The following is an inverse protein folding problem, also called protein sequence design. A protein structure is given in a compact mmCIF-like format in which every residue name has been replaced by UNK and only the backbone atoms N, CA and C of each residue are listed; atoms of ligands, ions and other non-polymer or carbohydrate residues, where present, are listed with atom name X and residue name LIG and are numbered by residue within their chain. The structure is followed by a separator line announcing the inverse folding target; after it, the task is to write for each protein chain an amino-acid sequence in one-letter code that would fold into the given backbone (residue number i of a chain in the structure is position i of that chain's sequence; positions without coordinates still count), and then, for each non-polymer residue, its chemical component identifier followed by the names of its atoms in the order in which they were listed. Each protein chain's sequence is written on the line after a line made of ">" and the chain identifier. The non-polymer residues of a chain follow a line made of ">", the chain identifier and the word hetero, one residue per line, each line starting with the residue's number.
data_IF_095435694639
#
_entry.id   IF_095435694639
#
_cell.length_a   1.000
_cell.length_b   1.000
_cell.length_c   1.000
_cell.angle_alpha   90.00
_cell.angle_beta   90.00
_cell.angle_gamma   90.00
#
_symmetry.space_group_name_H-M   'P 1'
#
loop_
_entity.id
_entity.type
_entity.pdbx_description
1 polymer ?
#
# COMPACT_ATOMS: atom_id res chain seq x y z
N UNK A 1 19.34 -0.34 21.89
CA UNK A 1 19.15 0.41 23.47
C UNK A 1 19.62 1.81 23.42
N UNK A 2 20.86 1.68 23.66
CA UNK A 2 21.56 3.12 23.89
C UNK A 2 21.57 4.28 23.22
N UNK A 3 21.11 3.91 21.43
CA UNK A 3 21.09 4.80 20.70
C UNK A 3 19.57 5.46 20.75
N UNK A 4 18.47 4.85 21.00
CA UNK A 4 17.25 5.15 21.69
C UNK A 4 17.16 5.62 22.14
N UNK A 5 17.84 5.30 23.75
CA UNK A 5 17.67 6.37 24.91
C UNK A 5 18.53 7.49 25.02
N UNK A 6 19.43 7.83 23.79
CA UNK A 6 20.10 8.72 23.27
C UNK A 6 18.81 10.15 22.26
N UNK A 7 18.62 9.28 21.88
CA UNK A 7 17.03 10.54 21.32
C UNK A 7 16.62 10.43 21.81
N UNK A 8 16.00 9.98 23.03
CA UNK A 8 15.10 9.98 23.74
C UNK A 8 15.26 11.03 24.64
N UNK A 9 16.28 10.89 25.12
CA UNK A 9 16.94 12.09 26.07
C UNK A 9 17.16 13.16 25.11
N UNK A 10 17.54 13.17 24.04
CA UNK A 10 17.97 14.43 23.56
C UNK A 10 16.51 15.31 23.36
N UNK A 11 15.77 14.97 22.76
CA UNK A 11 14.11 15.37 22.77
C UNK A 11 13.66 15.72 24.06
N UNK A 12 13.91 14.97 25.25
CA UNK A 12 12.71 15.32 26.46
C UNK A 12 13.90 16.26 26.73
N UNK A 13 14.80 16.39 26.59
CA UNK A 13 15.71 17.39 27.08
C UNK A 13 15.90 18.65 26.46
N UNK A 14 15.47 18.98 24.96
CA UNK A 14 15.59 20.44 24.57
C UNK A 14 13.96 20.71 24.45
N UNK A 15 13.01 19.78 24.58
CA UNK A 15 12.03 20.29 25.27
C UNK A 15 11.38 20.41 26.82
N UNK A 16 12.32 20.44 27.60
CA UNK A 16 12.43 20.72 28.77
C UNK A 16 13.34 22.22 29.01
N UNK A 17 14.02 22.42 27.91
CA UNK A 17 14.96 23.66 28.15
C UNK A 17 13.74 24.57 26.82
N UNK A 18 12.95 24.55 26.40
CA UNK A 18 12.07 25.39 25.73
C UNK A 18 11.22 25.58 26.97
N UNK A 19 10.62 24.87 27.55
CA UNK A 19 9.39 24.97 28.74
C UNK A 19 10.41 25.93 29.80
N UNK A 20 11.27 25.88 30.51
CA UNK A 20 12.43 26.44 31.37
C UNK A 20 13.33 27.12 31.49
N UNK A 21 13.64 27.42 30.14
CA UNK A 21 15.13 27.94 29.45
C UNK A 21 15.03 29.41 29.09
N UNK A 22 15.90 30.15 29.41
CA UNK A 22 15.83 31.59 28.83
C UNK A 22 15.36 31.96 27.69
N UNK A 23 14.77 33.16 27.26
CA UNK A 23 14.74 33.40 26.01
C UNK A 23 15.86 32.83 24.92
N UNK A 24 17.09 33.01 24.80
CA UNK A 24 18.27 32.53 23.79
C UNK A 24 18.04 30.89 24.13
N UNK A 25 18.27 30.08 25.57
CA UNK A 25 17.79 29.09 25.80
C UNK A 25 16.76 28.45 24.65
N UNK A 26 15.87 28.76 24.86
CA UNK A 26 14.52 28.62 23.94
C UNK A 26 14.84 28.29 22.72
N UNK A 27 15.14 29.65 21.82
CA UNK A 27 15.74 29.53 20.69
C UNK A 27 16.28 28.75 20.07
N UNK A 28 17.54 28.41 20.77
CA UNK A 28 18.62 27.36 20.53
C UNK A 28 17.96 26.02 20.47
N UNK A 29 17.02 25.20 21.67
CA UNK A 29 16.75 24.28 21.68
C UNK A 29 15.42 24.14 20.41
N UNK A 30 14.53 24.83 20.49
CA UNK A 30 13.90 24.71 19.27
C UNK A 30 14.39 24.66 17.95
N UNK A 31 15.22 25.88 17.63
CA UNK A 31 16.50 25.43 16.27
C UNK A 31 16.72 24.00 16.16
N UNK A 32 17.63 23.35 17.38
CA UNK A 32 17.98 22.28 17.50
C UNK A 32 17.03 21.08 17.08
N UNK A 33 15.75 21.32 17.90
CA UNK A 33 14.50 20.02 17.45
C UNK A 33 14.03 20.33 15.96
N UNK A 34 14.00 21.20 15.28
CA UNK A 34 13.58 21.64 14.21
C UNK A 34 14.51 21.39 13.16
N UNK A 35 16.18 21.58 13.32
CA UNK A 35 16.89 20.70 12.39
C UNK A 35 17.11 18.65 12.53
N UNK A 36 16.83 18.75 14.11
CA UNK A 36 16.73 17.04 13.66
C UNK A 36 15.62 16.39 13.25
N UNK A 37 14.67 17.05 13.12
CA UNK A 37 13.42 16.36 13.14
C UNK A 37 12.98 16.83 11.38
N UNK A 38 13.55 17.75 11.41
CA UNK A 38 13.38 18.78 9.69
C UNK A 38 13.53 17.27 8.28
N UNK A 39 14.61 16.37 8.49
CA UNK A 39 14.16 15.15 7.25
C UNK A 39 12.95 14.72 7.23
N UNK A 40 12.68 14.44 8.68
CA UNK A 40 11.31 12.95 9.18
C UNK A 40 10.25 13.99 8.84
N UNK A 41 10.24 15.15 8.65
CA UNK A 41 9.45 16.12 8.60
C UNK A 41 9.03 16.49 7.04
N UNK A 42 10.15 16.66 6.74
CA UNK A 42 10.48 16.34 4.83
C UNK A 42 9.78 15.31 4.53
N UNK A 43 10.20 13.95 4.75
CA UNK A 43 9.67 13.01 4.01
C UNK A 43 8.08 12.74 4.64
N UNK A 44 7.97 13.01 5.57
CA UNK A 44 6.55 12.93 6.46
C UNK A 44 5.48 13.82 5.51
N UNK A 45 5.62 14.43 4.60
CA UNK A 45 5.05 15.77 4.05
C UNK A 45 4.73 15.37 2.65
N UNK A 46 6.13 14.90 1.90
CA UNK A 46 5.94 14.04 0.89
C UNK A 46 4.98 13.38 1.04
N UNK A 47 5.08 12.00 2.15
CA UNK A 47 4.31 10.75 1.60
C UNK A 47 2.93 11.17 2.19
N UNK A 48 2.73 12.23 3.11
CA UNK A 48 1.19 12.98 3.25
C UNK A 48 0.56 13.45 1.85
N UNK A 49 1.49 14.28 1.62
CA UNK A 49 0.58 14.99 0.38
C UNK A 49 0.58 13.83 -0.91
N UNK A 50 1.78 12.85 -1.21
CA UNK A 50 1.24 11.67 -2.03
C UNK A 50 -0.14 10.99 -1.89
N UNK A 51 -0.19 10.88 -0.50
CA UNK A 51 -1.42 9.83 0.11
C UNK A 51 -2.59 10.86 -0.14
N UNK A 52 -2.63 12.27 -0.12
CA UNK A 52 -3.76 13.40 -0.47
C UNK A 52 -4.43 12.85 -1.49
N UNK A 53 -3.26 13.81 -2.67
CA UNK A 53 -3.28 13.27 -4.05
C UNK A 53 -4.06 12.03 -4.85
N UNK A 54 -3.59 10.89 -3.83
CA UNK A 54 -3.93 9.94 -4.34
C UNK A 54 -4.94 8.97 -3.52
N UNK A 55 -5.71 9.86 -2.90
CA UNK A 55 -6.39 9.23 -1.25
C UNK A 55 -7.91 7.95 -2.54
N UNK A 56 -8.33 8.18 -3.01
CA UNK A 56 -9.40 7.58 -4.21
C UNK A 56 -8.47 6.59 -4.59
N UNK A 57 -7.65 6.02 -4.97
CA UNK A 57 -6.87 5.16 -5.45
C UNK A 57 -5.97 4.21 -4.57
N UNK A 58 -5.59 4.71 -3.10
CA UNK A 58 -5.32 4.33 -2.12
C UNK A 58 -6.78 3.76 -1.53
N UNK A 59 -7.65 4.24 -1.19
CA UNK A 59 -9.01 3.91 -0.65
C UNK A 59 -9.13 2.50 -1.77
N UNK A 60 -9.83 2.35 -2.94
CA UNK A 60 -9.91 1.47 -4.01
C UNK A 60 -9.13 0.17 -3.27
N UNK A 61 -7.85 0.10 -3.62
CA UNK A 61 -7.01 -0.76 -2.69
C UNK A 61 -6.35 -0.99 -1.23
N UNK A 62 -7.67 -0.20 -0.76
CA UNK A 62 -7.01 -0.87 1.13
C UNK A 62 -8.87 -1.67 0.63
N UNK A 63 -9.91 -1.19 0.11
CA UNK A 63 -11.25 -1.69 -0.24
C UNK A 63 -11.02 -3.04 -0.41
N UNK A 64 -10.61 -3.34 -1.76
CA UNK A 64 -10.39 -4.49 -2.57
C UNK A 64 -9.64 -5.68 -1.50
N UNK A 65 -8.39 -5.14 -0.77
CA UNK A 65 -7.87 -5.59 0.26
C UNK A 65 -8.89 -6.95 1.38
N UNK A 66 -10.26 -5.38 1.97
CA UNK A 66 -10.73 -6.17 2.94
C UNK A 66 -11.88 -7.12 2.04
N UNK A 67 -12.11 -6.73 1.12
CA UNK A 67 -13.54 -7.69 0.32
C UNK A 67 -12.38 -8.84 0.09
N UNK A 68 -11.19 -8.74 -0.45
CA UNK A 68 -10.54 -9.91 -0.54
C UNK A 68 -10.49 -11.38 0.98
N UNK A 69 -9.99 -10.41 1.74
CA UNK A 69 -9.71 -10.61 2.59
C UNK A 69 -10.98 -11.60 3.65
N UNK A 70 -12.06 -10.66 3.82
CA UNK A 70 -13.50 -11.48 4.04
C UNK A 70 -13.74 -12.66 3.27
N UNK A 71 -14.09 -12.84 2.18
CA UNK A 71 -14.18 -13.69 1.23
C UNK A 71 -13.45 -14.76 0.70
N UNK A 72 -12.15 -14.86 1.28
CA UNK A 72 -11.43 -15.90 1.46
C UNK A 72 -11.86 -16.45 2.24
N UNK A 73 -11.68 -15.65 3.56
CA UNK A 73 -12.04 -15.95 4.92
C UNK A 73 -13.43 -16.84 4.78
N UNK A 74 -14.66 -16.37 4.42
CA UNK A 74 -15.75 -16.95 3.73
C UNK A 74 -15.33 -18.14 3.18
N UNK A 75 -14.67 -18.24 2.49
CA UNK A 75 -14.20 -19.06 1.42
C UNK A 75 -14.31 -20.73 2.41
N UNK A 76 -12.79 -20.73 2.90
CA UNK A 76 -12.12 -21.35 4.03
C UNK A 76 -12.92 -21.80 5.24
N UNK A 77 -13.79 -20.80 5.43
CA UNK A 77 -15.23 -21.54 6.32
C UNK A 77 -15.60 -22.69 5.69
N UNK A 78 -16.27 -22.00 4.57
CA UNK A 78 -17.23 -22.66 3.69
C UNK A 78 -16.24 -24.71 3.43
N UNK A 79 -15.10 -24.60 3.07
CA UNK A 79 -14.11 -25.70 3.05
C UNK A 79 -14.06 -26.27 3.85
N UNK A 80 -13.92 -25.71 5.25
CA UNK A 80 -13.72 -26.23 6.76
C UNK A 80 -12.03 -26.71 6.43
N UNK A 81 -11.35 -25.79 5.80
CA UNK A 81 -9.89 -25.26 6.16
C UNK A 81 -9.31 -24.28 6.31
N UNK A 82 -10.05 -23.78 7.22
CA UNK A 82 -9.86 -22.29 8.00
C UNK A 82 -9.00 -23.00 9.26
N UNK A 83 -7.51 -21.47 9.08
CA UNK A 83 -6.52 -21.31 9.99
C UNK A 83 -6.30 -19.91 9.86
N UNK A 84 -6.48 -19.59 10.94
CA UNK A 84 -6.30 -18.02 11.37
C UNK A 84 -4.90 -17.49 11.24
N UNK A 85 -3.91 -19.03 11.67
CA UNK A 85 -2.52 -18.48 11.20
C UNK A 85 -2.27 -17.80 9.83
N UNK A 86 -3.11 -19.22 8.78
CA UNK A 86 -2.76 -18.31 7.33
C UNK A 86 -3.00 -17.44 6.83
N UNK A 87 -4.80 -17.08 7.57
CA UNK A 87 -5.39 -16.22 7.08
C UNK A 87 -4.93 -14.57 7.50
N UNK A 88 -3.92 -14.86 9.05
CA UNK A 88 -3.52 -13.28 8.80
C UNK A 88 -1.88 -13.47 8.35
N UNK A 89 -1.26 -13.92 8.54
CA UNK A 89 -0.36 -14.24 7.48
C UNK A 89 -0.78 -13.93 5.59
N UNK A 90 -1.77 -13.97 5.33
CA UNK A 90 -1.90 -13.79 3.89
C UNK A 90 -2.56 -12.50 3.72
N UNK A 91 -3.35 -11.62 4.63
CA UNK A 91 -3.62 -10.76 5.03
C UNK A 91 -1.98 -10.02 5.00
N UNK A 92 -0.95 -10.14 5.86
CA UNK A 92 0.09 -9.19 5.91
C UNK A 92 1.30 -9.38 5.03
N UNK A 93 0.63 -9.96 4.08
CA UNK A 93 1.51 -10.75 2.76
C UNK A 93 1.25 -9.83 1.98
N UNK A 94 -0.48 -9.64 1.45
CA UNK A 94 -0.85 -9.15 0.73
C UNK A 94 -1.08 -6.95 0.28
N UNK A 95 -0.94 -6.83 2.31
CA UNK A 95 -0.59 -5.42 2.66
C UNK A 95 1.25 -4.88 2.00
N UNK A 96 2.04 -5.76 2.68
CA UNK A 96 3.26 -5.51 2.33
C UNK A 96 3.77 -5.67 0.63
N UNK A 97 3.15 -6.70 -0.26
CA UNK A 97 3.13 -6.32 -1.54
C UNK A 97 2.68 -5.60 -2.34
N UNK A 98 1.26 -5.19 -1.96
CA UNK A 98 0.84 -3.70 -2.48
C UNK A 98 1.64 -2.46 -1.73
N UNK A 99 2.12 -2.59 -0.67
CA UNK A 99 2.27 -1.27 -0.36
C UNK A 99 4.05 -1.06 -1.14
N UNK A 100 4.68 -2.36 -0.97
CA UNK A 100 6.20 -2.21 -1.55
C UNK A 100 6.16 -2.10 -3.15
N UNK A 101 5.23 -3.15 -3.67
CA UNK A 101 5.31 -3.14 -5.66
C UNK A 101 5.00 -1.44 -5.77
N UNK A 102 3.41 -1.17 -5.15
CA UNK A 102 3.11 0.01 -5.56
C UNK A 102 4.06 1.28 -5.43
N UNK A 103 4.77 1.42 -4.07
CA UNK A 103 6.12 2.24 -4.11
C UNK A 103 7.03 1.90 -5.17
N UNK A 104 7.52 0.82 -5.78
CA UNK A 104 8.12 0.41 -6.89
C UNK A 104 7.68 1.26 -7.69
N UNK A 105 6.14 1.29 -8.03
CA UNK A 105 6.08 1.50 -9.45
C UNK A 105 5.66 3.19 -9.36
N UNK A 106 5.50 3.93 -8.56
CA UNK A 106 5.08 5.20 -8.16
C UNK A 106 7.07 6.20 -7.95
N UNK A 107 7.98 4.94 -7.99
CA UNK A 107 9.30 5.43 -8.36
C UNK A 107 9.82 5.22 -9.65
N UNK A 108 8.75 4.29 -10.55
CA UNK A 108 8.90 4.58 -12.11
C UNK A 108 8.33 5.75 -13.02
N UNK A 109 6.85 6.20 -12.20
CA UNK A 109 6.57 7.01 -12.34
C UNK A 109 7.09 8.40 -12.19
N UNK A 110 7.96 8.62 -11.14
CA UNK A 110 8.91 9.94 -11.02
C UNK A 110 10.10 9.60 -11.89
N UNK A 111 10.78 8.32 -12.84
CA UNK A 111 11.70 8.71 -13.44
C UNK A 111 11.49 8.85 -14.76
N UNK A 112 9.90 8.78 -14.92
CA UNK A 112 9.23 8.87 -16.94
C UNK A 112 9.42 10.49 -16.83
N UNK A 113 10.09 10.32 -18.17
CA UNK A 113 10.42 11.79 -18.55
C UNK A 113 8.91 12.59 -18.97
N UNK A 114 8.58 13.80 -18.74
CA UNK A 114 7.65 14.54 -18.50
C UNK A 114 7.01 14.71 -19.88
N UNK A 115 6.43 13.11 -20.85
CA UNK A 115 5.85 13.15 -22.19
C UNK A 115 4.08 13.20 -21.14
N UNK A 116 3.28 13.67 -21.05
CA UNK A 116 2.08 13.84 -20.30
C UNK A 116 1.48 12.89 -20.68
N UNK A 117 1.56 12.25 -21.50
CA UNK A 117 0.46 11.41 -22.29
C UNK A 117 1.14 10.13 -21.87
N UNK A 118 2.31 9.58 -22.38
CA UNK A 118 2.75 8.54 -21.90
C UNK A 118 2.79 7.99 -20.53
N UNK A 119 3.43 9.34 -19.62
CA UNK A 119 3.49 9.36 -18.09
C UNK A 119 2.29 8.92 -17.67
N UNK A 120 1.01 9.68 -18.07
CA UNK A 120 -0.32 9.59 -17.10
C UNK A 120 -0.84 7.51 -17.55
N UNK A 121 -0.42 7.33 -18.91
CA UNK A 121 -0.64 6.21 -19.26
C UNK A 121 -0.59 5.05 -18.50
N UNK A 122 1.18 5.70 -18.62
CA UNK A 122 1.91 4.28 -17.23
C UNK A 122 1.27 4.37 -15.83
N UNK A 123 0.93 5.35 -15.26
CA UNK A 123 0.51 5.88 -13.80
C UNK A 123 -0.64 4.83 -13.85
N UNK A 124 -1.45 5.15 -14.92
CA UNK A 124 -3.00 4.18 -14.98
C UNK A 124 -2.78 2.81 -15.01
N UNK A 125 -1.40 2.14 -15.72
CA UNK A 125 -1.48 0.94 -15.83
C UNK A 125 -1.02 0.28 -14.78
N UNK A 126 0.58 1.08 -14.04
CA UNK A 126 0.91 0.59 -13.08
C UNK A 126 -0.14 0.59 -12.06
N UNK A 127 -0.66 1.82 -11.58
CA UNK A 127 -2.04 1.18 -10.45
C UNK A 127 -2.79 0.76 -10.68
N UNK A 128 -3.66 0.29 -11.65
CA UNK A 128 -4.23 -0.73 -12.12
C UNK A 128 -3.88 -2.16 -12.02
N UNK A 129 -2.36 -2.51 -12.34
CA UNK A 129 -1.80 -3.39 -11.77
C UNK A 129 -1.87 -3.59 -9.76
N UNK A 130 -1.50 -2.58 -9.59
CA UNK A 130 -1.32 -2.84 -7.79
C UNK A 130 -2.99 -3.45 -7.43
N UNK A 131 -3.58 -2.17 -7.44
CA UNK A 131 -5.06 -2.72 -7.73
C UNK A 131 -5.66 -3.82 -7.94
N UNK A 132 -5.38 -4.54 -9.27
CA UNK A 132 -5.72 -5.97 -9.69
C UNK A 132 -5.16 -7.43 -8.73
N UNK A 133 -3.85 -6.79 -8.23
CA UNK A 133 -3.67 -7.98 -7.19
C UNK A 133 -4.81 -8.63 -6.14
N UNK A 134 -5.18 -7.53 -5.42
CA UNK A 134 -6.65 -8.09 -4.37
C UNK A 134 -7.50 -8.01 -5.17
N UNK A 135 -7.77 -7.42 -6.02
CA UNK A 135 -9.29 -7.41 -6.61
C UNK A 135 -9.30 -8.84 -7.68
N UNK A 136 -8.48 -8.91 -8.41
CA UNK A 136 -8.22 -10.18 -8.94
C UNK A 136 -8.17 -11.45 -7.85
N UNK A 137 -8.25 -11.62 -6.99
CA UNK A 137 -7.73 -12.78 -5.54
C UNK A 137 -9.54 -12.29 -5.24
N UNK A 138 -10.00 -11.46 -5.01
CA UNK A 138 -11.46 -11.33 -4.67
C UNK A 138 -12.22 -11.85 -5.59
N UNK A 139 -12.34 -11.28 -6.87
CA UNK A 139 -13.00 -11.78 -8.17
C UNK A 139 -12.90 -13.57 -8.03
N UNK A 140 -12.00 -13.77 -7.93
CA UNK A 140 -11.45 -15.05 -8.26
C UNK A 140 -12.44 -16.12 -6.78
N UNK A 141 -12.34 -15.70 -5.59
CA UNK A 141 -13.43 -15.99 -4.18
C UNK A 141 -14.62 -15.89 -4.55
N UNK A 142 -14.81 -15.11 -4.88
CA UNK A 142 -16.67 -14.63 -5.75
C UNK A 142 -17.61 -15.36 -6.57
N UNK A 143 -16.29 -15.64 -7.32
CA UNK A 143 -16.26 -16.64 -8.55
C UNK A 143 -17.06 -18.19 -8.03
N UNK A 144 -16.08 -18.61 -6.90
CA UNK A 144 -15.97 -19.74 -6.36
C UNK A 144 -17.21 -20.02 -5.33
N UNK A 145 -17.47 -18.63 -4.78
CA UNK A 145 -18.59 -18.48 -3.76
C UNK A 145 -20.06 -18.54 -4.36
N UNK A 146 -20.36 -18.29 -5.33
CA UNK A 146 -21.14 -18.09 -6.10
C UNK A 146 -21.59 -19.42 -7.46
N UNK A 147 -20.54 -20.15 -7.11
CA UNK A 147 -20.33 -21.74 -8.11
C UNK A 147 -19.86 -21.19 -9.44
N UNK A 148 -19.46 -20.16 -10.32
CA UNK A 148 -19.00 -20.07 -11.23
C UNK A 148 -20.05 -18.77 -11.52
N UNK A 149 -20.89 -17.98 -11.00
CA UNK A 149 -21.85 -17.08 -11.61
C UNK A 149 -21.74 -15.63 -11.43
N UNK A 150 -20.69 -15.02 -10.83
CA UNK A 150 -20.38 -13.57 -10.58
C UNK A 150 -18.62 -13.62 -9.91
N UNK A 151 -17.91 -13.62 -10.88
CA UNK A 151 -17.76 -13.09 -12.28
C UNK A 151 -17.88 -14.41 -12.81
N UNK A 152 -17.89 -14.91 -13.71
CA UNK A 152 -18.39 -16.20 -14.35
C UNK A 152 -16.82 -16.93 -14.36
N UNK A 153 -17.14 -18.07 -13.78
CA UNK A 153 -15.93 -18.95 -13.65
C UNK A 153 -14.83 -19.16 -15.16
N UNK A 154 -15.65 -19.13 -16.77
CA UNK A 154 -14.75 -19.22 -17.49
C UNK A 154 -13.94 -17.65 -17.88
N UNK A 155 -14.90 -16.65 -17.48
CA UNK A 155 -13.98 -15.29 -17.45
C UNK A 155 -12.72 -15.48 -16.52
N UNK A 156 -12.73 -15.72 -14.81
CA UNK A 156 -11.77 -15.92 -14.09
C UNK A 156 -10.78 -16.80 -14.69
N UNK A 157 -10.71 -18.02 -15.38
CA UNK A 157 -9.91 -19.01 -15.98
C UNK A 157 -9.56 -18.40 -17.16
N UNK A 158 -9.93 -17.36 -18.05
CA UNK A 158 -9.38 -16.69 -19.51
C UNK A 158 -8.08 -15.63 -18.60
N UNK A 159 -8.84 -15.07 -17.71
CA UNK A 159 -7.87 -14.05 -17.06
C UNK A 159 -6.85 -14.51 -16.33
N UNK A 160 -6.64 -15.88 -15.39
CA UNK A 160 -5.59 -16.59 -15.42
C UNK A 160 -4.75 -16.91 -16.25
N UNK A 161 -5.14 -17.60 -17.42
CA UNK A 161 -4.48 -18.55 -18.78
C UNK A 161 -3.85 -16.98 -19.08
N UNK A 162 -4.17 -15.81 -19.25
CA UNK A 162 -2.99 -14.48 -19.59
C UNK A 162 -2.27 -14.63 -18.50
N UNK A 163 -2.23 -14.19 -17.42
CA UNK A 163 -1.64 -13.89 -15.94
C UNK A 163 -0.12 -14.75 -16.09
N UNK A 164 -0.67 -15.86 -16.64
CA UNK A 164 0.53 -17.70 -16.59
C UNK A 164 1.29 -17.49 -18.28
N UNK A 165 0.76 -16.92 -19.22
CA UNK A 165 1.41 -17.21 -20.35
C UNK A 165 0.91 -15.67 -21.19
N UNK A 166 0.81 -15.01 -20.98
CA UNK A 166 0.79 -13.34 -21.82
C UNK A 166 -0.23 -13.68 -23.18
N UNK A 167 -0.81 -14.88 -23.48
CA UNK A 167 -1.33 -15.11 -24.31
C UNK A 167 -3.02 -14.71 -24.83
N UNK A 168 -3.09 -13.52 -25.34
CA UNK A 168 -4.51 -12.85 -25.47
C UNK A 168 -5.27 -13.88 -26.50
N UNK A 169 -4.94 -14.82 -27.42
CA UNK A 169 -6.07 -15.65 -28.27
C UNK A 169 -6.78 -16.14 -27.20
N UNK A 170 -6.52 -16.59 -26.15
CA UNK A 170 -7.95 -16.62 -25.35
C UNK A 170 -8.63 -15.82 -25.37
N UNK A 171 -8.75 -14.36 -25.60
CA UNK A 171 -10.01 -13.55 -25.21
C UNK A 171 -10.64 -13.14 -26.50
N UNK A 172 -9.66 -13.90 -27.44
CA UNK A 172 -10.69 -13.53 -29.24
C UNK A 172 -11.51 -13.98 -29.56
N UNK A 173 -11.68 -15.82 -28.96
CA UNK A 173 -12.93 -16.45 -28.72
C UNK A 173 -14.01 -16.95 -27.55
#
# INVERSE_FOLDING_TARGET
>A
MKFITLIYTFIASNLALIHKGTFLVKLKSSASLAIALSPIAYVTEKITHWAFDNQEYVMFVFIAIAIDHLLGSILHLIKRDFSLKKNITGLITKIGLVVAVGFLFEGVNAIAKDDSFIKEYLVIVLRLTVFMYPAGSAFYNSSILTKGKFPPIGWMNKLKKFEENLDLKNFKE
#
